data_IF_487840135146
#
_entry.id   IF_487840135146
#
_cell.length_a   1.000
_cell.length_b   1.000
_cell.length_c   1.000
_cell.angle_alpha   90.00
_cell.angle_beta   90.00
_cell.angle_gamma   90.00
#
_symmetry.space_group_name_H-M   'P 1'
#
loop_
_entity.id
_entity.type
_entity.pdbx_description
1 polymer ?
#
# COMPACT_ATOMS: atom_id res chain seq x y z
N UNK A 1 18.63 15.65 9.51
CA UNK A 1 17.53 15.10 9.81
C UNK A 1 16.88 14.45 10.76
N UNK A 2 15.38 14.73 10.91
CA UNK A 2 15.03 14.09 12.18
C UNK A 2 14.86 12.36 11.99
N UNK A 3 15.04 12.11 13.11
CA UNK A 3 14.81 10.05 13.03
C UNK A 3 13.90 9.56 11.95
N UNK A 4 12.56 10.24 12.29
CA UNK A 4 11.65 9.60 11.11
C UNK A 4 11.46 9.63 9.84
N UNK A 5 12.39 11.29 9.54
CA UNK A 5 12.35 11.22 8.16
C UNK A 5 13.63 10.50 7.09
N UNK A 6 14.29 10.23 8.38
CA UNK A 6 15.19 9.11 7.64
C UNK A 6 15.09 7.60 7.57
N UNK A 7 14.27 7.16 8.76
CA UNK A 7 13.13 6.04 8.17
C UNK A 7 12.54 5.90 7.26
N UNK A 8 12.08 6.81 6.71
CA UNK A 8 11.18 6.58 5.26
C UNK A 8 12.07 7.01 4.06
N UNK A 9 13.12 7.64 4.70
CA UNK A 9 14.23 7.82 3.29
C UNK A 9 14.61 6.48 2.89
N UNK A 10 15.24 5.32 4.33
CA UNK A 10 15.59 4.29 4.30
C UNK A 10 14.32 3.14 3.60
N UNK A 11 13.48 3.50 3.38
CA UNK A 11 11.64 2.82 3.12
C UNK A 11 12.16 2.92 1.67
N UNK A 12 12.53 4.02 0.95
CA UNK A 12 12.42 4.42 -0.56
C UNK A 12 13.17 4.22 -0.95
N UNK A 13 14.77 3.41 -0.23
CA UNK A 13 15.94 2.82 -0.76
C UNK A 13 15.63 1.58 -0.89
N UNK A 14 14.41 0.89 0.42
CA UNK A 14 14.97 -0.09 0.29
C UNK A 14 13.69 -0.74 -1.35
N UNK A 15 13.22 -0.03 -1.99
CA UNK A 15 12.28 -0.26 -2.93
C UNK A 15 13.32 -0.47 -4.09
N UNK A 16 14.61 -0.51 -4.54
CA UNK A 16 15.55 -0.56 -5.59
C UNK A 16 15.92 -1.90 -5.32
N UNK A 17 15.95 -1.92 -3.87
CA UNK A 17 16.78 -3.41 -3.08
C UNK A 17 15.63 -4.38 -3.16
N UNK A 18 14.40 -4.16 -3.41
CA UNK A 18 13.51 -5.53 -3.09
C UNK A 18 13.17 -5.65 -4.81
N UNK A 19 13.43 -5.06 -5.73
CA UNK A 19 13.48 -4.98 -7.14
C UNK A 19 14.76 -5.72 -7.40
N UNK A 20 15.92 -5.40 -7.43
CA UNK A 20 16.90 -6.23 -7.43
C UNK A 20 17.00 -7.27 -6.80
N UNK A 21 16.65 -7.92 -5.04
CA UNK A 21 16.27 -8.93 -4.85
C UNK A 21 15.46 -10.03 -5.59
N UNK A 22 14.65 -9.65 -6.43
CA UNK A 22 13.97 -10.61 -7.05
C UNK A 22 13.81 -10.46 -8.29
N UNK A 23 15.44 -9.95 -8.99
CA UNK A 23 15.72 -10.28 -10.49
C UNK A 23 16.62 -10.76 -10.46
N UNK A 24 17.47 -11.52 -8.93
CA UNK A 24 18.36 -12.72 -8.76
C UNK A 24 17.88 -14.04 -9.04
N UNK A 25 18.09 -14.99 -10.13
CA UNK A 25 17.56 -16.12 -9.88
C UNK A 25 18.08 -16.82 -8.77
N UNK A 26 18.16 -16.86 -7.55
CA UNK A 26 18.38 -17.62 -6.33
C UNK A 26 17.57 -17.89 -5.54
N UNK A 27 17.55 -19.12 -5.15
CA UNK A 27 16.50 -19.94 -4.04
C UNK A 27 16.41 -19.13 -3.04
N UNK A 28 17.87 -18.57 -2.54
CA UNK A 28 17.67 -17.30 -1.43
C UNK A 28 16.51 -15.76 -1.65
N UNK A 29 16.36 -15.87 -3.31
CA UNK A 29 15.72 -14.58 -3.28
C UNK A 29 14.31 -14.09 -2.71
N UNK A 30 13.57 -14.95 -2.84
CA UNK A 30 12.14 -15.15 -2.37
C UNK A 30 12.03 -14.24 -0.63
N UNK A 31 13.08 -15.41 0.03
CA UNK A 31 13.18 -15.11 1.51
C UNK A 31 13.66 -13.66 1.08
N UNK A 32 15.04 -13.03 0.85
CA UNK A 32 15.50 -11.98 0.79
C UNK A 32 14.27 -10.73 0.50
N UNK A 33 13.66 -10.90 -0.16
CA UNK A 33 12.73 -10.12 -1.02
C UNK A 33 11.43 -9.81 0.13
N UNK A 34 11.18 -11.28 0.57
CA UNK A 34 10.01 -10.61 1.80
C UNK A 34 10.79 -10.31 3.36
N UNK A 35 12.19 -10.21 3.41
CA UNK A 35 13.15 -9.89 4.71
C UNK A 35 12.82 -8.74 4.03
N UNK A 36 13.28 -8.09 3.49
CA UNK A 36 13.30 -6.16 2.92
C UNK A 36 12.18 -5.79 2.78
N UNK A 37 10.98 -6.18 2.06
CA UNK A 37 9.54 -5.84 2.64
C UNK A 37 9.52 -5.77 3.67
N UNK A 38 9.53 -6.79 4.23
CA UNK A 38 8.95 -7.00 6.21
C UNK A 38 9.73 -5.87 6.85
N UNK A 39 10.99 -5.70 6.71
CA UNK A 39 11.60 -4.58 6.94
C UNK A 39 11.11 -3.33 7.07
N UNK A 40 10.83 -3.16 5.62
CA UNK A 40 10.27 -1.65 4.95
C UNK A 40 8.80 -1.09 5.87
N UNK A 41 8.47 -2.25 5.79
CA UNK A 41 6.84 -2.33 6.67
C UNK A 41 6.80 -1.95 8.18
N UNK A 42 7.95 -2.78 8.81
CA UNK A 42 8.61 -2.20 10.23
C UNK A 42 8.72 -0.87 10.29
N UNK A 43 9.66 -0.83 9.71
CA UNK A 43 10.26 1.04 9.59
C UNK A 43 8.94 1.92 9.43
N UNK A 44 7.87 1.94 8.70
CA UNK A 44 6.71 2.51 8.70
C UNK A 44 6.06 2.43 10.34
N UNK A 45 5.73 1.44 10.86
CA UNK A 45 5.11 1.26 12.18
C UNK A 45 5.93 1.68 13.42
N UNK A 46 7.41 1.85 13.10
CA UNK A 46 8.21 2.10 14.00
C UNK A 46 8.29 4.11 13.47
N UNK A 47 8.24 4.47 12.49
CA UNK A 47 8.52 5.85 12.11
C UNK A 47 7.38 6.84 12.36
N UNK A 48 5.91 6.19 12.41
CA UNK A 48 4.73 6.68 12.65
C UNK A 48 4.43 6.48 14.44
N UNK A 49 5.28 5.57 14.83
CA UNK A 49 4.86 5.03 16.68
C UNK A 49 6.12 6.72 16.87
N UNK A 50 7.27 6.49 16.54
CA UNK A 50 8.28 7.69 17.06
C UNK A 50 7.78 9.38 16.87
N UNK A 51 6.87 9.40 15.74
CA UNK A 51 6.93 10.66 14.89
C UNK A 51 5.46 11.06 15.88
N UNK A 52 4.47 10.11 16.15
CA UNK A 52 3.80 10.55 17.41
C UNK A 52 4.15 10.81 18.98
N UNK A 53 5.43 10.09 19.72
CA UNK A 53 5.57 10.48 20.68
C UNK A 53 6.59 11.57 20.62
N UNK A 54 7.45 12.10 19.89
CA UNK A 54 8.63 12.69 19.53
C UNK A 54 7.91 13.96 19.55
N UNK A 55 6.65 14.04 18.62
CA UNK A 55 5.59 15.42 18.50
C UNK A 55 6.60 16.13 17.11
N UNK A 56 7.77 15.49 16.52
CA UNK A 56 8.49 16.00 15.45
C UNK A 56 8.11 15.64 14.07
N UNK A 57 6.78 16.00 13.33
CA UNK A 57 6.20 16.36 12.30
C UNK A 57 6.86 17.34 11.65
N UNK A 58 7.34 16.72 10.66
CA UNK A 58 8.01 17.86 9.29
C UNK A 58 7.09 17.93 8.60
N UNK A 59 6.60 18.63 7.71
CA UNK A 59 6.16 19.25 6.34
C UNK A 59 6.65 18.24 5.15
N UNK A 60 7.62 17.75 5.00
CA UNK A 60 8.31 17.44 4.53
C UNK A 60 8.53 15.42 4.88
N UNK A 61 7.96 14.94 5.67
CA UNK A 61 7.67 14.15 6.34
C UNK A 61 6.37 13.48 6.08
N UNK A 62 5.26 14.46 6.20
CA UNK A 62 4.51 14.08 5.90
C UNK A 62 3.55 14.20 4.08
N UNK A 63 4.64 14.55 3.31
CA UNK A 63 4.53 13.73 2.04
C UNK A 63 5.21 13.10 1.57
N UNK A 64 6.50 12.76 2.32
CA UNK A 64 7.21 11.69 1.82
C UNK A 64 6.92 10.41 2.07
N UNK A 65 5.97 10.18 2.99
CA UNK A 65 5.67 8.57 4.14
C UNK A 65 4.65 8.58 3.17
N UNK A 66 3.53 9.02 2.67
CA UNK A 66 2.63 8.29 2.36
C UNK A 66 3.28 8.12 0.43
N UNK A 67 3.99 8.65 0.16
CA UNK A 67 4.89 7.95 -1.14
C UNK A 67 5.41 7.04 -0.72
N UNK A 68 6.50 6.84 -0.11
CA UNK A 68 7.57 5.59 0.30
C UNK A 68 6.23 4.39 1.10
N UNK A 69 5.00 4.46 1.36
CA UNK A 69 4.20 3.43 1.87
C UNK A 69 3.68 2.51 0.78
N UNK A 70 3.58 3.67 -0.22
CA UNK A 70 2.70 3.15 -1.77
C UNK A 70 4.26 2.90 -2.85
N UNK A 71 4.98 2.92 -2.70
CA UNK A 71 6.37 2.32 -3.75
C UNK A 71 6.67 0.81 -3.59
N UNK A 72 6.71 0.90 -2.19
CA UNK A 72 6.98 -0.40 -1.57
C UNK A 72 5.98 -1.45 -2.38
N UNK A 73 4.76 -1.11 -1.58
CA UNK A 73 3.68 -2.16 -1.75
C UNK A 73 3.27 -2.09 -3.36
N UNK A 74 3.71 -1.14 -4.38
CA UNK A 74 2.57 -0.97 -5.56
C UNK A 74 4.51 -1.60 -6.53
N UNK A 75 5.88 -1.35 -5.88
CA UNK A 75 6.72 -2.26 -6.70
C UNK A 75 6.50 -3.80 -6.63
N UNK A 76 5.97 -4.40 -5.16
CA UNK A 76 5.88 -5.52 -4.71
C UNK A 76 5.08 -6.43 -5.58
N UNK A 77 3.89 -5.91 -5.65
CA UNK A 77 2.82 -6.32 -6.44
C UNK A 77 2.89 -6.25 -8.32
N UNK A 78 3.80 -5.66 -8.44
CA UNK A 78 4.00 -5.22 -9.78
C UNK A 78 4.93 -6.47 -10.41
N UNK A 79 6.07 -6.49 -9.28
CA UNK A 79 6.66 -7.69 -9.73
C UNK A 79 6.62 -9.26 -9.61
N UNK A 80 5.61 -9.24 -8.27
CA UNK A 80 5.24 -10.49 -8.68
C UNK A 80 3.45 -10.95 -9.48
N UNK A 81 3.20 -9.93 -10.05
CA UNK A 81 2.43 -9.97 -11.55
C UNK A 81 3.04 -10.26 -12.37
N UNK A 82 4.18 -10.33 -12.73
CA UNK A 82 5.29 -10.12 -13.95
C UNK A 82 5.59 -12.01 -13.25
N UNK A 83 6.14 -12.37 -12.32
CA UNK A 83 6.73 -13.52 -11.15
C UNK A 83 5.25 -14.81 -11.55
N UNK A 84 4.49 -14.10 -11.40
CA UNK A 84 3.06 -15.49 -10.95
C UNK A 84 2.41 -15.47 -12.88
N UNK A 85 2.84 -14.43 -13.33
CA UNK A 85 1.77 -14.59 -14.86
C UNK A 85 0.39 -15.12 -14.87
N UNK A 86 -0.60 -14.56 -13.92
CA UNK A 86 -1.71 -15.58 -13.44
C UNK A 86 -2.41 -14.19 -13.84
N UNK A 87 -3.68 -14.38 -14.92
CA UNK A 87 -4.50 -13.31 -14.91
C UNK A 87 -5.65 -12.58 -13.47
N UNK A 88 -5.87 -13.62 -12.78
CA UNK A 88 -6.86 -13.68 -11.66
C UNK A 88 -5.98 -12.89 -10.27
N UNK A 89 -4.00 -13.12 -10.60
CA UNK A 89 -3.56 -12.64 -9.25
C UNK A 89 -3.50 -11.02 -9.79
N UNK A 90 -2.91 -10.65 -11.49
CA UNK A 90 -3.11 -9.60 -12.05
C UNK A 90 -4.18 -8.42 -11.71
N UNK A 91 -5.48 -9.45 -11.98
CA UNK A 91 -6.69 -8.38 -11.40
C UNK A 91 -6.56 -7.93 -10.08
N UNK A 92 -6.91 -8.86 -9.01
CA UNK A 92 -6.13 -8.51 -8.21
C UNK A 92 -5.43 -7.59 -7.21
N UNK A 93 -4.62 -7.41 -8.00
CA UNK A 93 -2.83 -6.41 -8.47
C UNK A 93 -3.80 -4.91 -8.45
N UNK A 94 -4.23 -4.97 -9.81
CA UNK A 94 -4.75 -3.59 -10.34
C UNK A 94 -5.85 -3.14 -9.44
N UNK A 95 -7.24 -4.24 -9.07
CA UNK A 95 -7.74 -3.31 -7.75
C UNK A 95 -7.33 -2.90 -6.74
N UNK A 96 -6.39 -3.47 -5.98
CA UNK A 96 -5.36 -2.85 -4.68
C UNK A 96 -4.80 -1.60 -5.44
N UNK A 97 -3.79 -1.47 -6.60
CA UNK A 97 -2.80 -0.23 -6.65
C UNK A 97 -3.79 1.19 -7.27
N UNK A 98 -5.31 0.84 -7.92
CA UNK A 98 -5.89 1.29 -8.66
C UNK A 98 -6.41 2.34 -7.49
N UNK A 99 -7.06 1.43 -6.71
CA UNK A 99 -7.63 1.88 -5.42
C UNK A 99 -6.38 3.03 -4.43
N UNK A 100 -5.26 2.52 -4.12
CA UNK A 100 -4.49 2.68 -3.48
C UNK A 100 -4.07 4.58 -4.46
N UNK A 101 -3.93 4.73 -5.60
CA UNK A 101 -4.12 6.04 -6.16
C UNK A 101 -5.17 6.52 -6.04
N UNK A 102 -6.17 5.87 -6.45
CA UNK A 102 -8.00 6.79 -5.67
C UNK A 102 -7.92 7.42 -4.93
N UNK A 103 -8.07 6.64 -3.75
CA UNK A 103 -8.27 7.13 -2.70
C UNK A 103 -6.98 7.93 -1.94
N UNK A 104 -5.88 8.21 -2.15
CA UNK A 104 -5.01 8.82 -2.36
C UNK A 104 -5.30 10.70 -2.80
N UNK A 105 -5.37 10.09 -3.91
CA UNK A 105 -6.27 11.79 -4.89
C UNK A 105 -7.28 12.09 -4.21
N UNK A 106 -8.20 11.00 -3.91
CA UNK A 106 -9.85 12.04 -3.65
C UNK A 106 -9.35 12.43 -1.77
N UNK A 107 -8.49 11.62 -0.90
CA UNK A 107 -8.03 12.21 0.41
C UNK A 107 -7.03 13.78 0.14
N UNK A 108 -6.69 13.61 -1.04
CA UNK A 108 -5.49 15.21 -1.14
C UNK A 108 -6.51 16.06 -1.14
N UNK A 109 -7.53 16.19 -2.56
CA UNK A 109 -8.57 17.05 -2.96
C UNK A 109 -9.27 17.26 -1.72
N UNK A 110 -10.20 16.26 -1.28
CA UNK A 110 -11.15 16.36 -0.05
C UNK A 110 -10.23 17.25 1.25
N UNK A 111 -9.14 17.39 1.48
CA UNK A 111 -7.77 17.81 2.05
C UNK A 111 -7.83 19.49 1.68
N UNK A 112 -7.14 19.60 0.41
CA UNK A 112 -7.72 21.27 -0.04
C UNK A 112 -8.94 22.01 0.29
N UNK A 113 -9.87 21.30 0.04
CA UNK A 113 -11.62 21.52 0.08
C UNK A 113 -11.85 22.03 1.86
N UNK A 114 -10.65 21.47 2.79
CA UNK A 114 -11.03 21.20 4.21
C UNK A 114 -11.63 20.50 4.52
N UNK A 115 -12.50 19.66 4.00
CA UNK A 115 -13.32 18.52 4.63
C UNK A 115 -12.45 17.12 4.66
N UNK A 116 -11.23 17.43 5.31
CA UNK A 116 -10.50 15.62 5.70
C UNK A 116 -11.72 14.85 6.44
N UNK A 117 -12.07 15.61 6.98
CA UNK A 117 -12.94 14.45 8.28
C UNK A 117 -14.46 13.16 7.86
N UNK A 118 -14.41 14.02 6.59
CA UNK A 118 -15.29 13.27 5.71
C UNK A 118 -15.01 11.92 5.26
N UNK A 119 -13.59 11.62 5.01
CA UNK A 119 -12.40 10.65 4.31
C UNK A 119 -11.34 9.92 5.26
N UNK A 120 -11.95 9.96 7.07
CA UNK A 120 -11.35 9.52 7.63
C UNK A 120 -11.02 7.95 7.69
N UNK A 121 -9.63 7.67 8.25
CA UNK A 121 -9.44 6.21 8.10
C UNK A 121 -10.73 5.18 9.00
N UNK A 122 -10.93 4.34 8.00
CA UNK A 122 -12.39 3.21 8.65
C UNK A 122 -11.74 2.05 8.99
N UNK A 123 -12.20 1.46 10.30
CA UNK A 123 -11.91 0.52 10.48
C UNK A 123 -11.25 -0.94 9.84
N UNK A 124 -12.37 -0.43 8.73
CA UNK A 124 -12.11 -1.49 7.15
C UNK A 124 -10.99 -1.32 6.48
N UNK A 125 -10.39 0.37 6.67
CA UNK A 125 -9.61 0.45 5.94
C UNK A 125 -8.04 -0.42 6.77
N UNK A 126 -7.96 -0.54 8.03
CA UNK A 126 -7.08 -1.04 8.92
C UNK A 126 -6.95 -2.24 8.45
N UNK A 127 -7.76 -3.31 8.74
CA UNK A 127 -7.86 -4.52 8.35
C UNK A 127 -7.64 -5.04 7.26
N UNK A 128 -7.90 -4.40 6.11
CA UNK A 128 -7.84 -4.87 4.57
C UNK A 128 -6.40 -4.70 4.26
N UNK A 129 -4.87 -3.26 5.06
CA UNK A 129 -4.37 -3.42 4.83
C UNK A 129 -2.92 -4.39 5.70
N UNK A 130 -3.77 -5.13 6.68
CA UNK A 130 -3.29 -5.67 7.32
C UNK A 130 -3.22 -7.01 6.75
N UNK A 131 -4.46 -7.76 6.53
CA UNK A 131 -4.58 -8.95 5.36
C UNK A 131 -3.73 -8.77 3.85
N UNK A 132 -3.76 -7.39 3.37
CA UNK A 132 -2.76 -7.05 2.23
C UNK A 132 -1.53 -7.18 2.02
N UNK A 133 -0.74 -6.69 3.49
CA UNK A 133 0.78 -7.05 4.01
C UNK A 133 1.18 -8.13 4.21
N UNK A 134 0.52 -8.91 5.11
CA UNK A 134 0.21 -10.60 4.99
C UNK A 134 0.18 -11.38 4.06
N UNK A 135 -0.65 -10.96 2.78
CA UNK A 135 -0.63 -11.79 1.88
C UNK A 135 0.81 -11.47 0.83
N UNK A 136 1.20 -10.19 0.68
CA UNK A 136 2.70 -9.72 -0.34
C UNK A 136 3.68 -10.49 0.58
N UNK A 137 3.68 -10.26 2.10
CA UNK A 137 4.94 -11.05 2.10
C UNK A 137 4.96 -12.31 2.47
N UNK A 138 3.91 -12.84 2.20
CA UNK A 138 3.74 -14.92 2.40
C UNK A 138 3.66 -15.04 0.79
N UNK A 139 3.89 -14.08 -0.48
CA UNK A 139 3.70 -14.87 -1.56
C UNK A 139 5.01 -14.01 -2.39
N UNK A 140 5.73 -13.13 -1.23
CA UNK A 140 7.58 -12.73 -1.78
C UNK A 140 8.37 -14.05 -1.17
N UNK A 141 8.15 -14.69 -0.12
CA UNK A 141 8.45 -15.70 0.75
C UNK A 141 9.00 -17.02 -0.17
N UNK A 142 7.53 -17.19 -1.03
CA UNK A 142 7.41 -18.61 -1.77
C UNK A 142 7.71 -18.04 -3.12
N UNK A 143 8.59 -19.19 -4.04
CA UNK A 143 8.18 -19.38 -5.10
C UNK A 143 6.97 -19.39 -5.74
N UNK A 144 6.87 -18.51 -7.22
CA UNK A 144 5.40 -18.33 -7.59
C UNK A 144 4.74 -20.12 -8.15
N UNK A 145 4.87 -20.95 -7.28
CA UNK A 145 4.36 -22.56 -7.54
C UNK A 145 2.92 -22.38 -6.64
N UNK A 146 1.66 -22.99 -7.26
CA UNK A 146 0.50 -23.14 -7.15
C UNK A 146 0.40 -24.02 -6.52
N UNK A 147 0.73 -24.87 -6.54
CA UNK A 147 0.83 -26.45 -5.40
C UNK A 147 1.29 -26.16 -4.19
N UNK A 148 2.70 -25.39 -3.86
CA UNK A 148 2.86 -24.96 -2.25
C UNK A 148 1.20 -24.38 -1.81
N UNK A 149 1.23 -24.79 -0.54
CA UNK A 149 0.17 -24.21 0.43
C UNK A 149 0.37 -22.89 0.90
N UNK A 150 1.35 -22.42 0.68
CA UNK A 150 1.77 -21.07 1.83
C UNK A 150 1.32 -19.97 0.36
N UNK A 151 1.34 -20.95 -0.70
CA UNK A 151 1.61 -19.78 -2.14
C UNK A 151 -0.17 -19.58 -2.01
N UNK A 152 -1.37 -20.98 -2.36
CA UNK A 152 -2.80 -20.69 -2.48
C UNK A 152 -3.18 -19.96 -1.32
N UNK A 153 -2.53 -20.02 -0.21
CA UNK A 153 -3.35 -19.34 1.16
C UNK A 153 -2.65 -17.30 0.86
N UNK A 154 -1.72 -17.33 0.43
CA UNK A 154 -1.47 -15.85 0.57
C UNK A 154 -2.20 -15.48 -1.13
N UNK A 155 -2.76 -16.07 -2.06
CA UNK A 155 -3.90 -16.02 -3.14
C UNK A 155 -4.91 -15.61 -2.48
N UNK A 156 -5.20 -16.24 -1.17
CA UNK A 156 -6.72 -16.29 -0.47
C UNK A 156 -6.80 -14.99 0.14
N UNK A 157 -5.62 -14.82 0.51
CA UNK A 157 -5.32 -13.45 1.45
C UNK A 157 -5.24 -12.29 0.64
N UNK A 158 -4.13 -12.46 -0.36
CA UNK A 158 -4.75 -11.02 -1.32
C UNK A 158 -6.16 -11.02 -2.13
N UNK A 159 -7.23 -11.89 -2.67
CA UNK A 159 -7.99 -11.79 -2.33
C UNK A 159 -9.17 -11.11 -1.67
N UNK A 160 -9.00 -11.49 -0.48
CA UNK A 160 -9.78 -10.77 0.82
C UNK A 160 -9.68 -9.71 0.53
N UNK A 161 -7.56 -9.11 0.71
CA UNK A 161 -7.69 -7.96 0.71
C UNK A 161 -8.00 -7.17 -0.59
N UNK A 162 -8.19 -7.52 -1.67
CA UNK A 162 -8.80 -6.73 -2.77
C UNK A 162 -10.40 -6.75 -2.54
N UNK A 163 -11.08 -7.72 -2.10
CA UNK A 163 -12.62 -7.71 -1.91
C UNK A 163 -12.89 -6.02 -0.17
N UNK A 164 -11.73 -6.45 0.42
CA UNK A 164 -11.92 -5.28 1.42
C UNK A 164 -11.41 -4.08 0.58
N UNK A 165 -10.96 -4.08 0.07
CA UNK A 165 -10.21 -2.60 -0.86
C UNK A 165 -11.38 -2.24 -1.36
N UNK A 166 -12.09 -2.89 -2.69
CA UNK A 166 -13.46 -2.26 -3.27
C UNK A 166 -14.30 -1.90 -2.65
N UNK A 167 -14.96 -2.94 -1.25
CA UNK A 167 -15.51 -2.10 -0.23
C UNK A 167 -15.71 -1.01 0.22
N UNK A 168 -14.08 -0.73 1.10
CA UNK A 168 -13.81 0.32 1.62
C UNK A 168 -13.36 1.56 0.67
N UNK A 169 -13.68 0.84 -0.68
CA UNK A 169 -13.48 2.48 -1.60
C UNK A 169 -14.93 2.48 -2.10
N UNK A 170 -15.75 1.69 -2.10
CA UNK A 170 -17.24 2.21 -2.02
C UNK A 170 -17.81 3.36 -0.97
N UNK A 171 -17.30 3.08 0.00
CA UNK A 171 -17.46 3.67 1.30
C UNK A 171 -17.35 5.10 1.23
N UNK A 172 -15.55 4.84 0.67
CA UNK A 172 -15.29 6.65 0.48
C UNK A 172 -15.92 7.53 -0.46
N UNK A 173 -15.85 6.61 -1.77
CA UNK A 173 -16.57 7.85 -2.48
C UNK A 173 -17.93 7.84 -2.42
N UNK A 174 -18.93 7.33 -1.58
CA UNK A 174 -20.21 7.56 -0.97
C UNK A 174 -20.19 9.06 0.25
N UNK A 175 -19.12 8.67 0.57
CA UNK A 175 -18.71 9.67 1.55
C UNK A 175 -18.46 11.13 0.65
N UNK A 176 -17.73 10.64 0.08
CA UNK A 176 -17.22 12.35 -0.99
C UNK A 176 -18.23 12.32 -2.15
N UNK A 177 -19.02 11.78 -2.32
CA UNK A 177 -20.01 12.34 -3.50
C UNK A 177 -21.03 13.27 -3.05
N UNK A 178 -21.56 14.12 -1.99
CA UNK A 178 -21.73 15.38 -1.74
C UNK A 178 -20.86 16.71 -2.67
N UNK A 179 -19.73 16.58 -1.95
CA UNK A 179 -18.57 17.51 -2.45
C UNK A 179 -18.36 17.56 -3.60
N UNK A 180 -18.01 15.98 -3.76
CA UNK A 180 -17.78 16.48 -5.65
C UNK A 180 -19.22 16.56 -6.54
N UNK A 181 -20.24 16.49 -6.13
CA UNK A 181 -21.47 17.02 -6.76
C UNK A 181 -21.19 18.51 -6.46
N UNK A 182 -21.07 19.10 -5.66
CA UNK A 182 -20.97 20.73 -5.56
C UNK A 182 -20.11 21.34 -6.38
N UNK A 183 -18.99 20.51 -6.48
CA UNK A 183 -17.43 20.94 -7.13
C UNK A 183 -17.89 20.77 -8.49
N UNK A 184 -18.93 20.03 -8.63
CA UNK A 184 -19.25 19.35 -10.27
C UNK A 184 -20.16 21.02 -11.07
N UNK A 185 -21.05 21.23 -10.14
CA UNK A 185 -22.36 22.24 -10.32
C UNK A 185 -21.48 23.82 -10.42
N UNK A 186 -20.76 23.99 -9.44
CA UNK A 186 -19.41 25.22 -9.32
C UNK A 186 -18.98 25.44 -11.05
N UNK A 187 -18.38 24.38 -11.12
CA UNK A 187 -17.50 23.72 -12.86
C UNK A 187 -18.56 24.43 -13.96
N UNK A 188 -19.57 23.90 -13.89
CA UNK A 188 -20.66 23.82 -15.02
C UNK A 188 -21.13 25.60 -15.11
N UNK A 189 -21.09 26.31 -13.94
CA UNK A 189 -21.71 27.67 -14.27
C UNK A 189 -20.64 28.55 -14.46
#
# INVERSE_FOLDING_TARGET
MNLPNLLTFVRILLVPVLILTLLIPASWSHFAAAAVFGLASLTDWLDGYLARRLGKLTRFGAFLDPVADKLIVVSALVMMVGAHANPWFSLAAVVIVGREIMISALREWMAEMQRRGMVAVSWVGKVKTTFQMIAILVLLANPPDLERIWVQLGYGLLYIAAALTLWSMVIYMRAAWPTLREAYEEASD
#
